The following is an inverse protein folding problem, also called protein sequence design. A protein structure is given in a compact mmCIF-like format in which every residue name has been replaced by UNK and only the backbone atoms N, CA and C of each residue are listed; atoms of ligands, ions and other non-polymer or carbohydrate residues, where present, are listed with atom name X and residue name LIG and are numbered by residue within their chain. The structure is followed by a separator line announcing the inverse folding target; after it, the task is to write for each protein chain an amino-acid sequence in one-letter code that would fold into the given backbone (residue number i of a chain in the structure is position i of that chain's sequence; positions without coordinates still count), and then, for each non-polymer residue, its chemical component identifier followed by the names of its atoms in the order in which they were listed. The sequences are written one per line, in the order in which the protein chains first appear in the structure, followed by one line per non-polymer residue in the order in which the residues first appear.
data_IF_354665420310
#
_entry.id   IF_354665420310
#
_cell.length_a   1.000
_cell.length_b   1.000
_cell.length_c   1.000
_cell.angle_alpha   90.00
_cell.angle_beta   90.00
_cell.angle_gamma   90.00
#
_symmetry.space_group_name_H-M   'P 1'
#
loop_
_entity.id
_entity.type
_entity.pdbx_description
1 polymer ?
#
# COMPACT_ATOMS: atom_id res chain seq x y z
N UNK A 1 2.36 -0.49 47.15
CA UNK A 1 2.33 -0.95 45.56
C UNK A 1 3.26 -2.13 45.08
N UNK A 2 3.20 -3.41 44.99
CA UNK A 2 3.77 -4.44 44.10
C UNK A 2 4.51 -3.75 42.68
N UNK A 3 5.84 -3.38 42.98
CA UNK A 3 6.56 -3.54 41.61
C UNK A 3 6.85 -4.59 41.24
N UNK A 4 6.01 -5.16 40.10
CA UNK A 4 6.00 -6.05 39.81
C UNK A 4 7.68 -5.87 38.31
N UNK A 5 8.63 -6.62 39.09
CA UNK A 5 9.50 -6.46 38.56
C UNK A 5 9.67 -7.07 36.64
N UNK A 6 9.55 -5.93 35.84
CA UNK A 6 9.23 -6.24 34.44
C UNK A 6 10.55 -7.46 34.08
N UNK A 7 11.02 -8.86 33.94
CA UNK A 7 11.57 -9.16 33.29
C UNK A 7 12.19 -8.86 32.05
N UNK A 8 13.29 -8.74 31.62
CA UNK A 8 13.83 -8.26 31.05
C UNK A 8 14.28 -8.81 29.66
N UNK A 9 13.16 -10.12 28.42
CA UNK A 9 14.00 -10.64 27.74
C UNK A 9 15.80 -10.37 27.00
N UNK A 10 15.99 -10.87 27.15
CA UNK A 10 17.62 -11.08 26.78
C UNK A 10 17.46 -11.60 25.39
N UNK A 11 18.39 -10.85 24.66
CA UNK A 11 18.04 -11.40 23.12
C UNK A 11 19.91 -11.39 22.49
N UNK A 12 20.84 -11.53 21.43
CA UNK A 12 21.40 -11.59 20.83
C UNK A 12 22.21 -10.24 21.21
N UNK A 13 21.11 -9.27 20.29
CA UNK A 13 21.18 -8.16 19.89
C UNK A 13 21.42 -6.96 20.72
N UNK A 14 21.97 -6.02 21.72
CA UNK A 14 21.84 -5.10 22.50
C UNK A 14 21.53 -3.99 21.28
N UNK A 15 20.63 -2.97 21.36
CA UNK A 15 19.98 -2.09 20.80
C UNK A 15 20.42 -0.60 21.47
N UNK A 16 21.39 0.09 21.06
CA UNK A 16 21.42 1.56 21.97
C UNK A 16 20.72 2.78 20.92
N UNK A 17 19.65 3.27 21.47
CA UNK A 17 18.91 4.23 20.93
C UNK A 17 19.37 5.16 20.34
N UNK A 18 20.07 6.30 21.59
CA UNK A 18 21.39 7.44 20.73
C UNK A 18 22.11 6.68 19.68
N UNK A 19 22.36 5.73 19.42
CA UNK A 19 23.62 5.42 18.21
C UNK A 19 22.52 4.97 16.53
N UNK A 20 22.60 5.06 15.75
CA UNK A 20 22.52 3.90 14.59
C UNK A 20 23.00 2.86 14.91
N UNK A 21 21.95 1.63 13.89
CA UNK A 21 21.89 0.41 14.64
C UNK A 21 21.62 -0.56 13.43
N UNK A 22 22.83 -0.88 12.88
CA UNK A 22 22.31 -1.78 11.76
C UNK A 22 22.69 -3.43 11.90
N UNK A 23 21.98 -4.05 11.39
CA UNK A 23 21.52 -5.59 11.79
C UNK A 23 21.11 -6.18 10.17
N UNK A 24 21.85 -7.65 9.92
CA UNK A 24 21.99 -8.40 8.88
C UNK A 24 21.27 -9.49 8.93
N UNK A 25 19.94 -9.69 8.61
CA UNK A 25 19.50 -11.54 9.43
C UNK A 25 20.00 -12.19 8.21
N UNK A 26 20.48 -11.90 7.23
CA UNK A 26 20.54 -12.75 5.93
C UNK A 26 19.09 -12.91 5.13
N UNK A 27 18.74 -13.12 5.79
CA UNK A 27 16.90 -12.51 4.74
C UNK A 27 16.73 -11.20 4.47
N UNK A 28 17.10 -10.14 5.19
CA UNK A 28 17.08 -8.74 5.40
C UNK A 28 18.56 -7.82 6.03
N UNK A 29 18.11 -6.51 5.37
CA UNK A 29 18.82 -5.78 6.22
C UNK A 29 18.25 -4.59 6.87
N UNK A 30 18.19 -4.64 8.58
CA UNK A 30 17.47 -3.98 9.01
C UNK A 30 17.88 -2.30 9.90
N UNK A 31 18.28 -1.31 9.25
CA UNK A 31 18.40 -0.02 9.96
C UNK A 31 17.67 0.78 10.42
N UNK A 32 18.43 1.11 11.53
CA UNK A 32 18.01 2.57 12.75
C UNK A 32 18.55 3.51 12.74
N UNK A 33 18.11 4.13 12.22
CA UNK A 33 18.74 5.48 12.65
C UNK A 33 18.78 6.25 14.11
N UNK A 34 19.81 7.00 14.57
CA UNK A 34 19.92 7.10 15.98
C UNK A 34 18.49 8.33 16.63
N UNK A 35 18.06 7.99 17.81
CA UNK A 35 16.41 8.53 18.20
C UNK A 35 15.55 6.99 17.72
N UNK A 36 15.90 6.34 17.41
CA UNK A 36 14.64 5.67 16.41
C UNK A 36 13.87 4.81 17.69
N UNK A 37 14.22 4.65 18.92
CA UNK A 37 13.20 4.10 19.94
C UNK A 37 13.57 5.23 21.29
N UNK A 38 12.97 4.92 22.40
CA UNK A 38 13.13 5.78 23.57
C UNK A 38 14.67 5.58 24.80
N UNK A 39 14.42 4.51 24.59
CA UNK A 39 15.17 3.17 25.55
C UNK A 39 16.04 2.54 25.19
N UNK A 40 17.24 1.69 25.36
CA UNK A 40 18.06 0.88 25.19
C UNK A 40 17.21 -0.31 25.13
N UNK A 41 17.50 -1.53 24.44
CA UNK A 41 16.62 -2.52 24.89
C UNK A 41 17.61 -3.64 24.20
N UNK A 42 17.52 -4.69 24.39
CA UNK A 42 17.65 -6.51 23.55
C UNK A 42 16.44 -6.58 22.34
N UNK A 43 17.10 -6.12 21.16
CA UNK A 43 16.06 -6.40 20.00
C UNK A 43 16.26 -7.84 19.45
N UNK A 44 14.95 -8.42 19.62
CA UNK A 44 15.02 -9.50 18.87
C UNK A 44 14.45 -9.52 17.44
N UNK A 45 15.53 -10.35 17.06
CA UNK A 45 15.62 -10.55 15.12
C UNK A 45 15.70 -11.83 15.13
N UNK A 46 14.36 -12.24 14.22
CA UNK A 46 14.63 -13.68 13.32
C UNK A 46 14.15 -13.62 12.54
N UNK A 47 14.62 -14.78 11.90
CA UNK A 47 15.08 -15.03 10.57
C UNK A 47 14.04 -16.19 10.14
N UNK A 48 12.83 -16.05 9.14
CA UNK A 48 12.37 -16.89 8.75
C UNK A 48 12.46 -17.96 7.72
N UNK A 49 11.99 -18.42 7.38
CA UNK A 49 12.38 -18.91 5.63
C UNK A 49 12.64 -18.08 4.21
N UNK A 50 11.26 -16.86 4.43
CA UNK A 50 11.11 -15.95 3.44
C UNK A 50 10.82 -14.49 4.17
N UNK A 51 10.58 -14.96 5.13
CA UNK A 51 10.41 -13.47 6.47
C UNK A 51 11.57 -13.10 7.06
N UNK A 52 11.83 -11.40 7.91
CA UNK A 52 12.09 -11.53 9.02
C UNK A 52 11.31 -10.88 9.91
N UNK A 53 11.33 -11.50 11.68
CA UNK A 53 10.72 -10.73 12.11
C UNK A 53 11.78 -9.70 13.00
N UNK A 54 11.27 -8.67 13.34
CA UNK A 54 12.07 -7.11 13.48
C UNK A 54 11.07 -6.92 14.92
N UNK A 55 11.63 -7.63 16.11
CA UNK A 55 10.84 -7.47 17.43
C UNK A 55 9.59 -7.47 16.74
N UNK A 56 8.75 -7.13 18.60
CA UNK A 56 7.06 -7.18 18.51
C UNK A 56 6.66 -5.84 18.65
N UNK A 57 5.43 -5.35 18.24
CA UNK A 57 4.87 -4.05 18.74
C UNK A 57 4.57 -3.48 19.84
N UNK A 58 5.15 -4.26 20.53
CA UNK A 58 5.04 -3.50 22.20
C UNK A 58 6.09 -2.27 22.46
N UNK A 59 7.42 -2.30 21.37
CA UNK A 59 8.02 -1.37 21.64
C UNK A 59 7.63 -0.07 20.90
N UNK A 60 7.68 1.23 21.12
CA UNK A 60 6.86 2.28 19.90
C UNK A 60 8.29 2.54 19.49
N UNK A 61 8.45 2.73 17.72
CA UNK A 61 9.57 3.67 17.33
C UNK A 61 8.85 4.46 17.12
N UNK A 62 9.76 5.61 17.25
CA UNK A 62 9.66 6.99 16.94
C UNK A 62 9.93 7.98 15.94
N UNK A 63 11.32 7.21 15.57
CA UNK A 63 11.74 7.48 13.82
C UNK A 63 11.36 6.00 13.26
N UNK A 64 11.29 6.43 11.69
CA UNK A 64 10.89 5.22 10.94
C UNK A 64 12.72 4.92 10.84
N UNK A 65 12.83 3.66 10.49
CA UNK A 65 13.99 2.87 10.19
C UNK A 65 13.30 1.76 8.75
N UNK A 66 14.64 1.65 8.53
CA UNK A 66 14.56 0.89 6.60
C UNK A 66 14.86 -0.39 6.73
N UNK A 67 13.89 -0.85 6.25
CA UNK A 67 14.41 -2.60 6.02
C UNK A 67 14.28 -2.72 4.36
N UNK A 68 15.78 -3.50 3.84
CA UNK A 68 16.17 -3.93 2.88
C UNK A 68 16.22 -5.02 2.58
N UNK A 69 15.37 -5.46 1.56
CA UNK A 69 15.81 -6.87 0.84
C UNK A 69 16.25 -6.74 -0.31
N UNK A 70 16.94 -7.80 -0.68
CA UNK A 70 17.90 -8.30 -1.77
C UNK A 70 17.21 -9.37 -2.69
N UNK A 71 16.66 -8.62 -3.67
CA UNK A 71 15.59 -9.51 -4.62
C UNK A 71 16.48 -9.94 -6.04
N UNK A 72 18.00 -9.89 -6.18
CA UNK A 72 18.72 -10.09 -6.84
C UNK A 72 18.36 -11.86 -7.60
N UNK A 73 17.58 -12.50 -7.12
CA UNK A 73 17.19 -13.91 -7.10
C UNK A 73 15.99 -14.14 -8.12
N UNK A 74 15.49 -12.54 -8.17
CA UNK A 74 14.13 -12.65 -9.27
C UNK A 74 14.47 -12.11 -10.83
N UNK A 75 13.55 -12.14 -11.75
CA UNK A 75 13.92 -11.56 -12.75
C UNK A 75 13.03 -10.52 -12.88
N UNK A 76 13.36 -9.33 -13.77
CA UNK A 76 12.83 -8.07 -13.81
C UNK A 76 11.49 -7.89 -13.69
N UNK A 77 10.83 -8.98 -14.30
CA UNK A 77 9.29 -9.36 -14.39
C UNK A 77 8.99 -9.76 -13.51
N UNK A 78 9.11 -10.51 -12.43
CA UNK A 78 8.46 -10.89 -11.34
C UNK A 78 8.91 -9.72 -10.33
N UNK A 79 10.25 -8.84 -10.45
CA UNK A 79 9.75 -7.81 -9.41
C UNK A 79 9.16 -6.55 -9.67
N UNK A 80 8.25 -6.40 -11.12
CA UNK A 80 7.59 -5.48 -11.59
C UNK A 80 6.25 -5.78 -9.91
N UNK A 81 5.90 -7.03 -9.67
CA UNK A 81 5.01 -7.58 -9.36
C UNK A 81 5.06 -7.83 -7.94
N UNK A 82 6.20 -7.59 -7.45
CA UNK A 82 6.79 -8.24 -6.19
C UNK A 82 6.73 -6.65 -5.52
N UNK A 83 6.33 -6.85 -4.18
CA UNK A 83 6.59 -5.58 -3.22
C UNK A 83 6.76 -6.46 -1.48
N UNK A 84 7.20 -5.23 -0.56
CA UNK A 84 7.46 -5.42 0.77
C UNK A 84 6.11 -5.60 1.53
N UNK A 85 5.66 -6.76 2.18
CA UNK A 85 4.35 -6.55 2.83
C UNK A 85 4.66 -6.81 4.60
N UNK A 86 4.00 -6.11 5.41
CA UNK A 86 4.27 -6.48 6.58
C UNK A 86 3.14 -7.62 6.95
N UNK A 87 3.15 -8.53 7.81
CA UNK A 87 2.29 -10.00 7.75
C UNK A 87 1.18 -9.51 9.15
N UNK A 88 0.14 -9.37 9.03
CA UNK A 88 -1.17 -9.15 10.25
C UNK A 88 -0.60 -10.51 11.00
N UNK A 89 -1.04 -10.40 12.39
CA UNK A 89 -1.55 -11.47 13.61
C UNK A 89 -1.92 -12.67 12.52
N UNK A 90 -2.83 -12.64 11.61
CA UNK A 90 -3.40 -14.02 10.72
C UNK A 90 -2.15 -14.35 9.74
N UNK A 91 -0.83 -13.62 9.70
CA UNK A 91 -0.33 -13.90 8.51
C UNK A 91 -0.46 -13.32 6.91
N UNK A 92 -1.39 -12.97 6.94
CA UNK A 92 -2.02 -11.92 5.84
C UNK A 92 -1.28 -11.00 5.09
N UNK A 93 -0.63 -10.86 4.18
CA UNK A 93 0.05 -9.58 3.81
C UNK A 93 -0.74 -8.56 3.65
N UNK A 94 -0.01 -7.42 4.42
CA UNK A 94 -0.29 -5.65 4.58
C UNK A 94 0.64 -5.52 3.81
N UNK A 95 -0.34 -4.81 2.18
CA UNK A 95 0.87 -3.64 1.83
C UNK A 95 1.80 -2.58 2.38
N UNK A 96 3.43 -2.43 2.50
CA UNK A 96 4.14 -1.46 2.98
C UNK A 96 4.76 -0.94 2.05
N UNK A 97 4.73 0.19 1.97
CA UNK A 97 5.48 1.33 0.81
C UNK A 97 6.90 1.07 0.41
N UNK A 98 6.76 0.18 -0.79
CA UNK A 98 7.90 -0.05 -1.54
C UNK A 98 9.19 0.51 -2.40
N UNK A 99 10.30 1.03 -2.04
CA UNK A 99 10.65 2.01 -2.94
C UNK A 99 11.89 0.42 -3.51
N UNK A 100 11.87 0.47 -5.03
CA UNK A 100 12.74 -0.13 -5.58
C UNK A 100 13.59 0.42 -6.68
N UNK A 101 14.96 -0.20 -5.91
CA UNK A 101 16.35 0.32 -6.95
C UNK A 101 17.12 -1.04 -6.98
N UNK A 102 17.29 -1.13 -8.29
CA UNK A 102 18.10 -2.34 -8.99
C UNK A 102 17.92 -3.69 -8.19
N UNK A 103 18.13 -3.94 -7.89
CA UNK A 103 18.17 -5.58 -6.97
C UNK A 103 17.89 -5.11 -5.69
N UNK A 104 17.43 -4.10 -5.46
CA UNK A 104 16.64 -4.17 -3.75
C UNK A 104 15.32 -3.32 -4.15
N UNK A 105 14.65 -3.62 -3.31
CA UNK A 105 13.48 -3.17 -2.32
C UNK A 105 13.74 -2.82 -1.09
N UNK A 106 12.72 -1.75 -0.67
CA UNK A 106 13.22 -1.10 0.51
C UNK A 106 12.39 -0.41 1.29
N UNK A 107 11.71 -0.81 2.32
CA UNK A 107 10.51 0.18 3.01
C UNK A 107 11.17 1.02 3.99
N UNK A 108 10.03 1.71 4.28
CA UNK A 108 9.96 2.87 5.67
C UNK A 108 9.32 2.70 6.48
N UNK A 109 9.29 2.17 7.58
CA UNK A 109 8.58 2.03 8.86
C UNK A 109 8.58 2.54 10.15
N UNK A 110 7.58 2.74 11.17
CA UNK A 110 7.87 2.63 12.42
C UNK A 110 7.22 1.34 13.46
N UNK A 111 6.61 0.62 12.26
CA UNK A 111 5.58 -0.39 12.78
C UNK A 111 6.78 -1.77 12.62
N UNK A 112 7.10 -2.05 13.97
CA UNK A 112 7.75 -3.08 14.09
C UNK A 112 6.96 -4.29 13.78
N UNK A 113 7.56 -5.85 13.79
CA UNK A 113 6.75 -7.13 13.52
C UNK A 113 7.39 -7.71 12.28
N UNK A 114 6.45 -9.03 11.88
CA UNK A 114 6.92 -9.25 10.36
C UNK A 114 7.14 -8.66 8.91
N UNK A 115 7.99 -8.50 8.64
CA UNK A 115 8.17 -8.53 6.80
C UNK A 115 8.60 -9.62 5.91
N UNK A 116 8.26 -9.41 4.72
CA UNK A 116 8.36 -10.31 3.68
C UNK A 116 8.22 -9.67 2.11
N UNK A 117 8.63 -10.04 1.25
CA UNK A 117 8.14 -9.95 -0.08
C UNK A 117 6.84 -10.82 -0.70
N UNK A 118 6.03 -10.23 -0.76
CA UNK A 118 4.30 -10.57 -1.69
C UNK A 118 4.90 -10.42 -2.95
N UNK A 119 3.84 -11.48 -3.63
CA UNK A 119 3.44 -11.21 -5.25
C UNK A 119 2.06 -10.58 -5.61
N UNK A 120 1.65 -9.15 -6.14
CA UNK A 120 0.50 -9.41 -6.82
C UNK A 120 0.41 -9.17 -8.25
N UNK A 121 -0.89 -9.85 -8.56
CA UNK A 121 -0.62 -10.31 -10.42
C UNK A 121 -2.53 -10.04 -10.40
N UNK A 122 -3.04 -9.41 -9.67
CA UNK A 122 -4.61 -9.08 -9.89
C UNK A 122 -5.06 -8.11 -9.97
N UNK A 123 -5.40 -7.65 -10.94
CA UNK A 123 -5.92 -6.21 -11.37
C UNK A 123 -6.74 -5.74 -10.62
N UNK A 124 -7.29 -4.20 -10.11
CA UNK A 124 -8.30 -3.81 -9.65
C UNK A 124 -9.31 -3.77 -10.24
N UNK A 125 -10.59 -4.02 -9.36
CA UNK A 125 -11.82 -3.88 -9.88
C UNK A 125 -12.54 -2.71 -9.61
N UNK A 126 -13.04 -2.54 -10.86
CA UNK A 126 -13.80 -1.07 -10.87
C UNK A 126 -15.66 -1.57 -11.39
N UNK A 127 -16.69 -0.93 -10.70
CA UNK A 127 -18.23 -1.71 -10.74
C UNK A 127 -18.66 0.03 -10.53
N UNK A 128 -19.83 0.59 -11.37
CA UNK A 128 -20.41 1.31 -11.03
C UNK A 128 -21.31 1.35 -9.77
N UNK A 129 -21.67 2.24 -9.43
CA UNK A 129 -22.56 2.29 -8.23
C UNK A 129 -24.21 2.81 -8.27
N UNK A 130 -24.40 4.25 -9.13
CA UNK A 130 -25.75 4.51 -9.14
C UNK A 130 -26.07 4.51 -10.88
N UNK A 131 -25.41 4.26 -11.91
CA UNK A 131 -25.47 4.32 -13.12
C UNK A 131 -25.65 2.78 -13.89
N UNK A 132 -26.13 2.91 -15.16
CA UNK A 132 -26.01 1.70 -15.72
C UNK A 132 -25.37 2.20 -17.47
N UNK A 133 -24.84 1.08 -17.75
CA UNK A 133 -24.43 1.02 -19.55
C UNK A 133 -26.10 1.55 -19.90
N UNK A 134 -25.46 2.77 -20.67
CA UNK A 134 -26.44 3.31 -21.76
C UNK A 134 -27.88 3.92 -21.25
N UNK A 135 -27.75 4.33 -20.20
CA UNK A 135 -28.77 4.83 -19.18
C UNK A 135 -28.58 6.33 -19.36
N UNK A 136 -30.06 6.69 -19.61
CA UNK A 136 -30.09 8.67 -19.02
C UNK A 136 -30.14 8.62 -17.92
N UNK A 137 -28.92 9.95 -17.61
CA UNK A 137 -28.76 10.54 -16.15
C UNK A 137 -29.25 11.89 -16.44
N UNK A 138 -29.97 12.31 -16.56
CA UNK A 138 -31.20 13.47 -16.85
C UNK A 138 -31.29 13.93 -15.19
N UNK A 139 -31.58 12.86 -14.04
CA UNK A 139 -31.99 13.49 -12.98
C UNK A 139 -31.21 12.94 -11.80
N UNK A 140 -29.49 12.60 -12.32
CA UNK A 140 -28.03 12.49 -11.43
C UNK A 140 -27.73 13.40 -11.40
N UNK A 141 -27.37 14.27 -10.23
CA UNK A 141 -26.19 14.83 -10.02
C UNK A 141 -24.66 14.86 -9.96
N UNK A 142 -24.49 13.26 -10.29
CA UNK A 142 -23.43 13.23 -9.81
C UNK A 142 -22.98 11.01 -10.59
N UNK A 143 -21.77 10.88 -10.45
CA UNK A 143 -21.63 9.65 -11.08
C UNK A 143 -20.82 9.57 -10.17
N UNK A 144 -21.37 7.92 -9.76
CA UNK A 144 -20.43 6.97 -8.27
C UNK A 144 -19.87 6.12 -9.21
N UNK A 145 -18.75 5.77 -8.71
CA UNK A 145 -17.81 4.63 -9.25
C UNK A 145 -17.09 3.68 -7.89
N UNK A 146 -17.48 2.48 -7.91
CA UNK A 146 -16.57 1.68 -6.93
C UNK A 146 -15.28 1.51 -7.47
N UNK A 147 -14.11 1.49 -6.53
CA UNK A 147 -12.68 1.03 -7.23
C UNK A 147 -12.01 -0.01 -6.11
N UNK A 148 -11.75 -1.06 -6.32
CA UNK A 148 -11.22 -1.91 -5.08
C UNK A 148 -9.99 -2.56 -5.46
N UNK A 149 -9.42 -3.00 -4.64
CA UNK A 149 -7.98 -4.24 -5.04
C UNK A 149 -7.64 -4.79 -3.98
N UNK A 150 -7.42 -6.40 -3.97
CA UNK A 150 -7.34 -7.22 -3.28
C UNK A 150 -6.50 -7.25 -2.29
N UNK A 151 -4.88 -6.58 -2.57
CA UNK A 151 -3.73 -7.20 -1.88
C UNK A 151 -2.61 -5.77 -1.83
N UNK A 152 -2.01 -4.98 -2.59
CA UNK A 152 -1.47 -4.20 -3.09
C UNK A 152 -1.63 -2.77 -3.05
N UNK A 153 -3.08 -2.59 -2.69
CA UNK A 153 -3.65 -1.25 -2.99
C UNK A 153 -3.63 -0.73 -4.00
N UNK A 154 -4.59 0.59 -4.26
CA UNK A 154 -4.77 1.58 -5.30
C UNK A 154 -3.97 2.44 -5.30
N UNK A 155 -3.09 2.62 -6.42
CA UNK A 155 -1.89 3.62 -6.63
C UNK A 155 -2.00 5.14 -7.35
N UNK A 156 -2.94 4.92 -8.43
CA UNK A 156 -3.51 5.61 -9.03
C UNK A 156 -5.04 5.50 -9.95
N UNK A 157 -5.59 6.67 -10.51
CA UNK A 157 -6.74 6.32 -11.27
C UNK A 157 -6.79 7.52 -11.81
N UNK A 158 -7.72 7.76 -12.91
CA UNK A 158 -7.70 8.55 -13.95
C UNK A 158 -9.04 8.08 -14.97
N UNK A 159 -10.04 9.09 -15.02
CA UNK A 159 -10.92 9.33 -15.80
C UNK A 159 -10.47 10.64 -16.95
N UNK A 160 -11.24 10.00 -18.02
CA UNK A 160 -12.09 10.77 -19.17
C UNK A 160 -13.57 10.94 -19.36
N UNK A 161 -14.20 12.13 -20.16
CA UNK A 161 -15.65 11.56 -20.27
C UNK A 161 -15.57 12.18 -21.71
N UNK A 162 -16.10 11.82 -22.71
CA UNK A 162 -15.59 12.24 -24.25
C UNK A 162 -13.89 12.54 -24.92
N UNK A 163 -12.94 11.77 -23.76
CA UNK A 163 -11.75 11.90 -24.39
C UNK A 163 -11.02 12.85 -23.15
N UNK A 164 -11.90 13.94 -22.83
CA UNK A 164 -11.54 15.21 -21.81
C UNK A 164 -11.20 14.64 -20.35
N UNK A 165 -10.29 15.00 -19.78
CA UNK A 165 -9.95 14.61 -18.35
C UNK A 165 -11.07 15.24 -17.34
N UNK A 166 -11.56 14.50 -16.54
CA UNK A 166 -12.38 15.25 -15.35
C UNK A 166 -11.67 14.69 -14.09
N UNK A 167 -11.62 15.67 -13.54
CA UNK A 167 -11.38 15.13 -11.31
C UNK A 167 -12.68 13.93 -10.75
N UNK A 168 -12.15 13.69 -10.64
CA UNK A 168 -13.06 12.11 -9.54
C UNK A 168 -12.36 12.57 -8.05
N UNK A 169 -13.44 12.81 -7.25
CA UNK A 169 -13.25 12.97 -5.94
C UNK A 169 -12.98 11.79 -5.16
N UNK A 170 -12.15 10.88 -4.46
CA UNK A 170 -11.90 9.55 -4.07
C UNK A 170 -12.39 9.47 -2.51
N UNK A 171 -13.52 8.93 -1.94
CA UNK A 171 -13.42 8.46 -0.90
C UNK A 171 -13.53 7.25 -0.40
N UNK A 172 -12.18 6.94 0.46
CA UNK A 172 -11.07 5.79 0.96
C UNK A 172 -12.08 4.95 1.71
N UNK A 173 -13.05 5.22 2.86
CA UNK A 173 -13.61 4.50 3.56
C UNK A 173 -14.42 3.36 2.91
N UNK A 174 -15.03 4.39 1.72
CA UNK A 174 -16.13 3.47 0.81
C UNK A 174 -15.69 2.79 -0.60
N UNK A 175 -14.13 3.30 -0.53
CA UNK A 175 -13.47 3.31 -2.06
C UNK A 175 -14.23 3.67 -3.42
N UNK A 176 -14.53 4.73 -3.54
CA UNK A 176 -15.81 5.53 -4.08
C UNK A 176 -15.11 6.51 -4.65
N UNK A 177 -15.05 6.30 -6.42
CA UNK A 177 -14.49 7.45 -7.14
C UNK A 177 -16.34 8.33 -7.18
N UNK A 178 -16.18 9.53 -7.08
CA UNK A 178 -17.31 10.70 -7.76
C UNK A 178 -16.99 11.87 -8.41
N UNK A 179 -18.19 11.77 -9.22
CA UNK A 179 -18.02 12.93 -10.25
C UNK A 179 -18.92 13.89 -10.31
N UNK A 180 -19.46 15.17 -9.92
CA UNK A 180 -20.33 15.86 -9.86
C UNK A 180 -20.28 16.89 -11.61
N UNK A 181 -21.37 16.34 -11.88
CA UNK A 181 -21.68 16.99 -13.20
C UNK A 181 -21.66 18.44 -13.26
N UNK A 182 -21.71 18.94 -12.53
CA UNK A 182 -21.87 20.76 -12.19
C UNK A 182 -20.11 21.13 -12.51
N UNK A 183 -19.45 20.43 -12.69
CA UNK A 183 -17.76 20.32 -12.34
C UNK A 183 -17.65 20.79 -14.03
N UNK A 184 -18.11 20.25 -15.18
CA UNK A 184 -18.06 20.81 -16.84
C UNK A 184 -19.12 20.83 -17.12
N UNK A 185 -19.43 21.60 -18.23
CA UNK A 185 -20.66 21.80 -19.21
C UNK A 185 -20.55 21.11 -20.25
N UNK A 186 -21.19 19.74 -19.81
CA UNK A 186 -21.47 18.43 -21.16
C UNK A 186 -22.58 19.07 -22.15
N UNK A 187 -21.72 19.92 -23.41
CA UNK A 187 -22.26 20.25 -24.46
C UNK A 187 -22.97 18.96 -25.35
N UNK A 188 -22.56 17.80 -24.73
CA UNK A 188 -22.98 16.66 -25.17
C UNK A 188 -23.86 15.80 -25.16
N UNK A 189 -24.95 15.34 -25.61
CA UNK A 189 -25.80 14.20 -25.29
C UNK A 189 -25.53 12.92 -25.11
N UNK A 190 -24.50 12.25 -25.87
CA UNK A 190 -23.92 11.15 -25.33
C UNK A 190 -22.55 11.22 -24.80
N UNK A 191 -22.30 10.55 -23.71
CA UNK A 191 -21.19 10.47 -22.96
C UNK A 191 -20.34 9.47 -22.46
N UNK A 192 -19.32 9.01 -23.09
CA UNK A 192 -18.33 8.10 -23.12
C UNK A 192 -17.52 8.29 -21.97
N UNK A 193 -17.48 7.21 -21.14
CA UNK A 193 -17.10 7.79 -19.54
C UNK A 193 -15.45 6.96 -19.92
N UNK A 194 -14.22 6.61 -19.90
CA UNK A 194 -12.92 5.96 -19.76
C UNK A 194 -12.47 6.24 -18.15
N UNK A 195 -12.56 5.12 -17.17
CA UNK A 195 -11.88 5.03 -16.04
C UNK A 195 -11.27 4.34 -15.65
N UNK A 196 -9.29 4.78 -15.37
CA UNK A 196 -8.23 3.90 -15.58
C UNK A 196 -7.75 3.49 -14.46
N UNK A 197 -7.21 2.43 -13.73
CA UNK A 197 -7.40 2.13 -12.26
C UNK A 197 -6.13 1.36 -11.97
N UNK A 198 -4.93 1.81 -11.24
CA UNK A 198 -3.80 1.07 -11.73
C UNK A 198 -3.24 0.44 -9.76
N UNK A 199 -2.64 -0.43 -9.40
CA UNK A 199 -2.27 -0.74 -8.61
C UNK A 199 -1.28 -0.31 -7.92
N UNK A 200 -0.53 -0.57 -6.86
CA UNK A 200 0.88 -0.41 -6.58
C UNK A 200 1.69 -0.88 -6.82
N UNK A 201 1.31 -2.08 -7.74
CA UNK A 201 2.71 -3.28 -8.83
C UNK A 201 2.70 -2.79 -10.30
N UNK A 202 1.41 -1.92 -10.45
CA UNK A 202 1.35 -1.91 -12.10
C UNK A 202 0.25 -2.36 -13.26
N UNK A 203 -0.61 -3.12 -11.75
CA UNK A 203 -1.77 -4.18 -12.60
C UNK A 203 -2.85 -3.08 -12.95
N UNK A 204 -3.05 -2.66 -13.70
CA UNK A 204 -4.52 -2.08 -14.43
C UNK A 204 -5.79 -2.41 -14.86
N UNK A 205 -6.77 -2.09 -14.35
CA UNK A 205 -7.92 -2.09 -15.43
C UNK A 205 -8.73 -0.62 -15.88
N UNK A 206 -9.04 -1.26 -17.24
CA UNK A 206 -9.93 0.16 -17.93
C UNK A 206 -11.26 -0.34 -17.98
N UNK A 207 -12.55 0.72 -17.18
CA UNK A 207 -13.21 0.55 -17.47
C UNK A 207 -14.17 1.41 -18.37
N UNK A 208 -14.97 1.17 -18.84
CA UNK A 208 -15.66 1.62 -20.19
C UNK A 208 -17.13 1.80 -20.50
N UNK A 209 -17.85 3.23 -20.22
CA UNK A 209 -19.37 2.95 -20.12
C UNK A 209 -19.82 4.68 -20.81
N UNK A 210 -20.64 3.97 -21.62
CA UNK A 210 -21.60 5.08 -22.10
C UNK A 210 -23.16 5.48 -21.53
N UNK A 211 -22.96 6.89 -21.44
CA UNK A 211 -24.64 6.95 -20.49
C UNK A 211 -25.06 8.54 -21.49
N UNK A 212 -25.97 9.06 -21.16
CA UNK A 212 -26.89 10.16 -22.14
C UNK A 212 -27.21 11.46 -20.86
N UNK A 213 -27.00 12.25 -21.67
CA UNK A 213 -27.92 13.85 -20.60
C UNK A 213 -28.35 14.35 -21.39
N UNK A 214 -28.90 15.27 -20.92
CA UNK A 214 -30.12 16.56 -21.68
C UNK A 214 -29.31 17.84 -21.16
#
# INVERSE_FOLDING_TARGET
PIQIEKEVEKTENYLVAKKPNNYDSGAAKVYFPANTFYDDFYIDLEKGNDTVRIHNNRVAAHRNFTITFDVAKYSEVERKQLFIARLDNRSRPLHSSTYKRGNTFTTRTRNLGTYTLAKDTVAPKISPRNFKEKQWLNNYSYLSIRISDDLSGIDTYSATLNGEWILMEYEPKTNTLTYNFDDAILDKKECNLQLTVTDNVGNSTIFESTFFRK
#
